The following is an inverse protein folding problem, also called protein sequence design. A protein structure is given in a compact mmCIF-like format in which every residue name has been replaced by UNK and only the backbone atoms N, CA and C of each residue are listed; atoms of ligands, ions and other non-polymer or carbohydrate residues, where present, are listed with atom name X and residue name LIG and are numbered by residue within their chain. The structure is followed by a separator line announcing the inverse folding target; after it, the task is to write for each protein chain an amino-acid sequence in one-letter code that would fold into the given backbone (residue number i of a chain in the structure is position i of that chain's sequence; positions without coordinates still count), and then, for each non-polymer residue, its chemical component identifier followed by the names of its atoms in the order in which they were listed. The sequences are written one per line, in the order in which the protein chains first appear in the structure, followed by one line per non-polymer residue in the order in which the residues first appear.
data_IF_490774045748
#
_entry.id   IF_490774045748
#
_cell.length_a   1.000
_cell.length_b   1.000
_cell.length_c   1.000
_cell.angle_alpha   90.00
_cell.angle_beta   90.00
_cell.angle_gamma   90.00
#
_symmetry.space_group_name_H-M   'P 1'
#
loop_
_entity.id
_entity.type
_entity.pdbx_description
1 polymer ?
#
# COMPACT_ATOMS: atom_id res chain seq x y z
N UNK A 1 0.77 -8.20 -26.81
CA UNK A 1 1.17 -8.92 -25.91
C UNK A 1 0.50 -8.89 -25.18
N UNK A 2 -0.12 -9.30 -24.34
CA UNK A 2 -0.29 -9.22 -23.73
C UNK A 2 0.34 -9.26 -22.24
N UNK A 3 0.03 -8.11 -21.64
CA UNK A 3 0.58 -8.34 -20.50
C UNK A 3 -0.72 -9.09 -19.89
N UNK A 4 -0.53 -9.52 -18.88
CA UNK A 4 -1.19 -10.50 -18.36
C UNK A 4 -0.98 -10.01 -16.96
N UNK A 5 -0.35 -9.77 -16.42
CA UNK A 5 0.53 -9.23 -14.99
C UNK A 5 -0.37 -7.70 -14.63
N UNK A 6 -0.28 -7.12 -13.70
CA UNK A 6 -0.38 -6.24 -13.06
C UNK A 6 0.77 -5.39 -12.53
N UNK A 7 1.06 -4.31 -12.87
CA UNK A 7 2.00 -3.20 -12.83
C UNK A 7 2.28 -3.54 -11.12
N UNK A 8 3.47 -3.79 -10.75
CA UNK A 8 3.95 -3.78 -9.03
C UNK A 8 4.53 -2.71 -9.14
N UNK A 9 3.97 -1.75 -8.47
CA UNK A 9 4.41 -0.83 -7.69
C UNK A 9 4.62 -0.32 -6.33
N UNK A 10 5.55 0.00 -6.10
CA UNK A 10 6.65 0.25 -4.90
C UNK A 10 6.43 1.96 -4.27
N UNK A 11 6.40 1.56 -3.35
CA UNK A 11 5.41 3.25 -2.39
C UNK A 11 6.32 3.56 -1.68
N UNK A 12 6.78 4.30 -1.30
CA UNK A 12 7.77 4.61 -0.06
C UNK A 12 6.63 6.05 0.91
N UNK A 13 6.90 5.80 2.39
CA UNK A 13 6.12 6.71 3.17
C UNK A 13 7.17 7.52 3.74
N UNK A 14 6.63 8.40 4.11
CA UNK A 14 7.93 9.17 5.23
C UNK A 14 8.77 10.41 4.18
N UNK A 15 8.87 10.05 3.19
CA UNK A 15 9.46 10.94 2.22
C UNK A 15 8.82 12.14 2.17
N UNK A 16 9.68 13.44 2.50
CA UNK A 16 9.22 15.03 2.22
C UNK A 16 8.68 15.16 0.90
N UNK A 17 9.08 14.59 -0.43
CA UNK A 17 9.17 14.30 -1.20
C UNK A 17 7.77 13.37 -2.10
N UNK A 18 7.41 12.65 -1.10
CA UNK A 18 6.57 11.48 -1.20
C UNK A 18 5.07 11.35 -1.36
N UNK A 19 4.31 10.58 -1.43
CA UNK A 19 2.95 10.38 -1.30
C UNK A 19 2.39 10.75 0.05
N UNK A 20 1.39 11.30 0.77
CA UNK A 20 1.06 11.25 2.01
C UNK A 20 -0.02 10.11 2.33
N UNK A 21 0.02 9.62 3.40
CA UNK A 21 -0.63 8.42 3.93
C UNK A 21 -2.13 8.25 3.33
N UNK A 22 -2.76 9.89 3.67
CA UNK A 22 -4.11 9.93 3.61
C UNK A 22 -4.65 9.88 2.08
N UNK A 23 -3.90 10.29 1.21
CA UNK A 23 -4.04 10.49 -0.36
C UNK A 23 -4.03 9.14 -1.10
N UNK A 24 -2.52 8.15 -0.07
CA UNK A 24 -2.52 7.15 -0.54
C UNK A 24 -3.38 6.38 -0.32
N UNK A 25 -4.50 6.48 1.12
CA UNK A 25 -5.52 5.54 1.46
C UNK A 25 -6.47 5.45 0.69
N UNK A 26 -6.42 6.88 0.47
CA UNK A 26 -8.38 7.50 -0.25
C UNK A 26 -7.78 7.16 -1.80
N UNK A 27 -6.66 6.93 -2.66
CA UNK A 27 -6.61 6.07 -4.04
C UNK A 27 -7.05 5.08 -4.07
N UNK A 28 -6.08 4.83 -2.78
CA UNK A 28 -7.13 2.66 -3.33
C UNK A 28 -7.65 2.51 -2.35
N UNK A 29 -8.89 3.30 -1.97
CA UNK A 29 -10.06 2.98 -1.63
C UNK A 29 -10.80 2.72 -3.11
N UNK A 30 -10.34 3.05 -4.20
CA UNK A 30 -11.25 2.99 -5.36
C UNK A 30 -10.05 1.44 -6.16
N UNK A 31 -11.18 0.46 -6.08
CA UNK A 31 -10.88 -0.75 -6.09
C UNK A 31 -10.61 -0.92 -7.75
N UNK A 32 -10.67 0.02 -8.46
CA UNK A 32 -10.74 -0.10 -10.04
C UNK A 32 -8.82 -0.30 -9.74
N UNK A 33 -8.31 1.05 -9.23
CA UNK A 33 -6.71 0.49 -9.25
C UNK A 33 -6.35 -0.69 -8.94
N UNK A 34 -6.87 -1.83 -8.55
CA UNK A 34 -6.02 -3.19 -8.50
C UNK A 34 -6.60 -4.29 -9.71
N UNK A 35 -7.03 -2.92 -10.70
CA UNK A 35 -7.11 -3.92 -12.02
C UNK A 35 -5.86 -3.30 -12.70
N UNK A 36 -5.10 -2.24 -12.13
CA UNK A 36 -3.80 -2.15 -13.12
C UNK A 36 -2.36 -2.30 -12.36
N UNK A 37 -2.91 -2.15 -10.97
CA UNK A 37 -1.67 -2.12 -9.98
C UNK A 37 -1.80 -3.50 -8.70
N UNK A 38 -0.80 -4.05 -8.41
CA UNK A 38 -0.20 -4.16 -7.39
C UNK A 38 0.26 -3.64 -6.32
N UNK A 39 -0.01 -2.86 -5.50
CA UNK A 39 0.91 -1.88 -4.69
C UNK A 39 1.12 -2.67 -3.37
N UNK A 40 2.48 -1.89 -3.31
CA UNK A 40 3.41 -2.90 -2.25
C UNK A 40 4.08 -1.40 -1.69
N UNK A 41 3.85 -0.55 -0.32
CA UNK A 41 4.05 0.16 0.64
C UNK A 41 4.83 0.05 1.20
N UNK A 42 6.08 0.57 1.39
CA UNK A 42 7.16 0.84 2.37
C UNK A 42 6.77 1.10 3.50
N UNK A 43 6.34 0.65 4.71
CA UNK A 43 5.46 2.18 5.88
C UNK A 43 5.81 1.03 7.03
N UNK A 44 5.41 1.77 8.16
CA UNK A 44 4.88 1.26 9.37
C UNK A 44 3.50 1.02 9.19
N UNK A 45 3.40 -0.44 9.31
CA UNK A 45 1.85 -0.89 9.13
C UNK A 45 1.11 -0.16 10.48
N UNK A 46 1.33 -0.37 11.72
CA UNK A 46 0.41 0.68 12.67
C UNK A 46 -0.01 1.93 11.77
N UNK A 47 1.27 2.52 11.94
CA UNK A 47 1.06 3.95 11.01
C UNK A 47 -0.79 3.73 10.45
N UNK A 48 0.10 2.74 9.27
CA UNK A 48 -1.13 3.50 8.12
C UNK A 48 -2.57 2.46 8.78
N UNK A 49 -2.43 1.84 9.24
CA UNK A 49 -3.69 1.41 10.03
C UNK A 49 -4.32 2.20 10.92
N UNK A 50 -4.00 3.02 11.51
CA UNK A 50 -3.94 4.21 12.67
C UNK A 50 -4.79 5.20 11.64
N UNK A 51 -4.22 5.78 10.74
CA UNK A 51 -4.79 6.34 9.59
C UNK A 51 -5.78 6.36 9.12
N UNK A 52 -5.70 5.30 8.54
CA UNK A 52 -6.99 4.24 8.10
C UNK A 52 -8.07 4.33 8.86
N UNK A 53 -8.06 4.06 10.12
CA UNK A 53 -9.30 4.46 10.96
C UNK A 53 -9.62 5.84 11.78
N UNK A 54 -8.21 6.75 11.42
CA UNK A 54 -9.23 8.11 11.27
C UNK A 54 -9.74 9.05 10.75
N UNK A 55 -9.58 8.23 9.61
CA UNK A 55 -10.12 8.75 8.04
C UNK A 55 -11.33 7.87 7.76
N UNK A 56 -11.66 6.50 8.63
CA UNK A 56 -12.66 5.78 8.01
C UNK A 56 -12.71 5.39 6.85
N UNK A 57 -11.35 4.75 5.88
CA UNK A 57 -11.25 4.80 4.91
C UNK A 57 -11.36 3.19 4.84
N UNK A 58 -11.97 2.89 3.75
CA UNK A 58 -12.24 1.44 3.23
C UNK A 58 -10.85 0.52 2.79
N UNK A 59 -9.73 1.00 2.47
CA UNK A 59 -8.93 0.79 1.82
C UNK A 59 -8.28 -0.55 2.45
N UNK A 60 -8.36 -1.91 2.01
CA UNK A 60 -7.56 -2.75 2.77
C UNK A 60 -6.35 -2.81 3.01
N UNK A 61 -5.70 -3.17 3.75
CA UNK A 61 -4.97 -3.18 4.19
C UNK A 61 -4.31 -4.62 4.46
N UNK A 62 -2.73 -4.72 3.92
CA UNK A 62 -1.84 -6.34 4.45
C UNK A 62 -0.40 -6.68 4.74
N UNK A 63 -0.55 -6.69 5.80
CA UNK A 63 0.99 -6.69 6.54
C UNK A 63 1.80 -8.27 5.28
N UNK A 64 2.73 -8.10 5.28
CA UNK A 64 3.66 -8.92 4.24
C UNK A 64 4.93 -8.87 4.80
N UNK A 65 6.00 -10.20 4.54
CA UNK A 65 7.04 -9.70 4.82
C UNK A 65 7.99 -9.88 3.79
N UNK A 66 9.46 -9.92 3.80
CA UNK A 66 10.20 -9.99 2.30
C UNK A 66 9.73 -11.37 1.94
N UNK A 67 9.69 -11.27 0.49
CA UNK A 67 9.24 -12.68 -0.10
C UNK A 67 8.15 -13.65 0.00
N UNK A 68 7.61 -12.90 0.57
CA UNK A 68 5.79 -12.95 0.58
C UNK A 68 5.36 -12.79 -0.80
N UNK A 69 4.33 -13.14 -1.41
CA UNK A 69 3.81 -12.81 -2.83
C UNK A 69 2.54 -11.78 -1.85
N UNK A 70 2.49 -10.86 -3.08
CA UNK A 70 1.93 -9.93 -2.78
C UNK A 70 0.32 -9.96 -3.25
N UNK A 71 -0.72 -9.92 -2.42
CA UNK A 71 -2.03 -9.78 -2.61
C UNK A 71 -2.67 -9.14 -3.49
N UNK A 72 -2.90 -9.43 -4.83
CA UNK A 72 -3.53 -8.86 -5.76
C UNK A 72 -4.66 -7.35 -5.97
N UNK A 73 -5.70 -7.73 -4.50
CA UNK A 73 -6.80 -7.09 -4.44
C UNK A 73 -6.63 -6.37 -2.57
N UNK A 74 -5.25 -6.20 -2.32
CA UNK A 74 -5.08 -5.38 -1.72
C UNK A 74 -3.89 -4.14 -1.54
N UNK A 75 -3.56 -3.44 -0.34
CA UNK A 75 -2.75 -2.76 -0.40
C UNK A 75 -1.80 -3.42 0.47
N UNK A 76 -1.02 -3.82 0.04
CA UNK A 76 0.39 -4.42 0.63
C UNK A 76 1.21 -3.73 1.24
N UNK A 77 1.68 -4.26 2.72
CA UNK A 77 2.17 -3.01 3.37
C UNK A 77 3.53 -3.78 4.34
N UNK A 78 4.99 -3.41 3.68
CA UNK A 78 5.94 -3.82 4.23
C UNK A 78 6.39 -3.20 4.59
N UNK A 79 6.26 -3.01 6.36
CA UNK A 79 6.52 -2.92 7.20
C UNK A 79 8.53 -2.53 7.70
N UNK A 80 8.88 -1.50 7.54
CA UNK A 80 9.99 -0.74 7.19
C UNK A 80 10.44 -0.77 9.17
N UNK A 81 10.68 -1.95 9.76
CA UNK A 81 10.98 -1.39 10.96
C UNK A 81 12.06 -0.20 11.40
N UNK A 82 11.91 0.29 12.37
CA UNK A 82 12.11 1.38 12.39
C UNK A 82 13.37 1.12 13.00
N UNK A 83 14.32 1.78 11.85
CA UNK A 83 15.60 1.57 12.93
C UNK A 83 15.59 2.09 13.34
N UNK A 84 15.73 1.23 14.41
CA UNK A 84 16.61 2.59 15.97
C UNK A 84 17.40 2.52 15.60
#
# INVERSE_FOLDING_TARGET
MHNTGKIKIGISIGDPNGIGIELLLKAFEDKRLYDFFTPLVFADFELLKTEQKKFSFQTALKPIKWGENLNKSKLNVLSVAAQS
#
